data_IF_446485877504
#
_entry.id   IF_446485877504
#
_cell.length_a   1.000
_cell.length_b   1.000
_cell.length_c   1.000
_cell.angle_alpha   90.00
_cell.angle_beta   90.00
_cell.angle_gamma   90.00
#
_symmetry.space_group_name_H-M   'P 1'
#
loop_
_entity.id
_entity.type
_entity.pdbx_description
1 polymer ?
#
# COMPACT_ATOMS: atom_id res chain seq x y z
N UNK A 1 -4.91 -9.02 -5.03
CA UNK A 1 -3.91 -7.48 -4.43
C UNK A 1 -4.01 -6.57 -5.74
N UNK A 2 -3.55 -5.13 -5.02
CA UNK A 2 -4.06 -4.20 -6.24
C UNK A 2 -2.48 -3.30 -5.74
N UNK A 3 -2.40 -3.05 -4.84
CA UNK A 3 -1.20 -2.04 -4.39
C UNK A 3 -0.07 -3.22 -4.60
N UNK A 4 0.26 -4.38 -4.33
CA UNK A 4 1.17 -4.72 -3.98
C UNK A 4 1.81 -5.08 -5.21
N UNK A 5 1.44 -5.01 -6.54
CA UNK A 5 2.33 -4.77 -7.98
C UNK A 5 2.98 -3.52 -8.08
N UNK A 6 1.98 -2.37 -7.78
CA UNK A 6 2.59 -1.25 -8.17
C UNK A 6 3.50 -0.98 -6.99
N UNK A 7 3.90 -1.25 -5.54
CA UNK A 7 4.88 -1.57 -4.88
C UNK A 7 6.40 -1.41 -5.41
N UNK A 8 7.38 -1.37 -4.79
CA UNK A 8 8.90 -1.65 -5.22
C UNK A 8 8.73 -3.01 -4.21
N UNK A 9 9.47 -4.27 -4.51
CA UNK A 9 10.03 -5.36 -4.12
C UNK A 9 11.20 -5.28 -3.24
N UNK A 10 11.60 -5.84 -2.71
CA UNK A 10 13.08 -5.82 -2.47
C UNK A 10 13.45 -7.35 -2.04
N UNK A 11 14.36 -8.18 -3.18
CA UNK A 11 14.44 -9.53 -2.75
C UNK A 11 15.78 -9.46 -2.66
N UNK A 12 16.91 -8.45 -2.38
CA UNK A 12 18.26 -8.99 -2.02
C UNK A 12 18.43 -9.15 -0.72
N UNK A 13 17.65 -9.42 -0.06
CA UNK A 13 17.12 -10.06 1.38
C UNK A 13 18.58 -11.10 1.89
N UNK A 14 19.67 -10.86 2.82
CA UNK A 14 20.34 -11.63 2.78
C UNK A 14 20.59 -12.07 4.36
N UNK A 15 19.59 -11.24 5.54
CA UNK A 15 19.83 -11.21 6.52
C UNK A 15 18.40 -10.87 7.08
N UNK A 16 17.85 -11.48 8.34
CA UNK A 16 16.72 -10.67 9.34
C UNK A 16 16.36 -9.79 9.25
N UNK A 17 17.18 -8.55 9.11
CA UNK A 17 17.43 -6.80 9.02
C UNK A 17 17.99 -6.53 7.51
N UNK A 18 17.33 -5.85 7.03
CA UNK A 18 17.84 -4.96 6.07
C UNK A 18 17.03 -3.79 6.19
N UNK A 19 18.05 -2.77 6.14
CA UNK A 19 18.00 -1.28 5.91
C UNK A 19 17.81 -0.66 4.29
N UNK A 20 16.65 0.04 4.25
CA UNK A 20 16.35 0.92 3.04
C UNK A 20 16.88 2.51 3.02
N UNK A 21 17.76 2.52 2.46
CA UNK A 21 18.27 3.73 2.65
C UNK A 21 18.18 4.29 1.88
N UNK A 22 18.04 6.06 1.88
CA UNK A 22 17.34 7.27 1.01
C UNK A 22 18.65 8.38 1.30
N UNK A 23 19.45 8.18 0.12
CA UNK A 23 19.72 9.85 0.38
C UNK A 23 19.14 11.09 -0.09
N UNK A 24 19.06 11.69 0.73
CA UNK A 24 18.55 13.27 0.44
C UNK A 24 19.70 14.17 0.45
N UNK A 25 19.50 15.38 -0.34
CA UNK A 25 20.79 16.29 -0.80
C UNK A 25 19.96 17.65 -0.39
N UNK A 26 20.06 18.09 0.04
CA UNK A 26 19.73 19.35 0.18
C UNK A 26 21.06 20.44 -0.33
N UNK A 27 20.87 20.78 -1.32
CA UNK A 27 21.73 21.72 -2.23
C UNK A 27 21.33 22.89 -2.04
N UNK A 28 22.46 23.69 -0.76
CA UNK A 28 22.75 25.36 -0.95
C UNK A 28 23.61 25.87 -2.10
N UNK A 29 22.83 27.01 -2.54
CA UNK A 29 23.29 27.34 -3.65
C UNK A 29 23.06 29.21 -3.35
N UNK A 30 24.57 29.46 -3.51
CA UNK A 30 24.70 30.92 -2.87
C UNK A 30 25.38 31.64 -4.11
N UNK A 31 25.65 33.28 -4.46
CA UNK A 31 25.90 33.55 -5.22
C UNK A 31 27.91 33.59 -5.39
N UNK A 32 28.54 32.84 -6.33
CA UNK A 32 30.17 32.93 -6.04
C UNK A 32 30.67 34.31 -6.04
N UNK A 33 29.58 35.72 -5.73
CA UNK A 33 30.45 36.83 -5.35
C UNK A 33 29.43 37.83 -5.34
N UNK A 34 29.94 38.90 -4.26
CA UNK A 34 29.13 39.69 -3.90
C UNK A 34 28.78 40.76 -4.87
N UNK A 35 27.99 41.85 -4.54
CA UNK A 35 27.66 42.85 -5.66
C UNK A 35 29.08 44.29 -5.85
N UNK A 36 29.79 44.25 -5.15
CA UNK A 36 31.06 44.02 -5.67
C UNK A 36 32.17 43.37 -6.19
N UNK A 37 31.57 42.56 -6.79
CA UNK A 37 32.76 41.51 -7.49
C UNK A 37 34.03 40.79 -6.68
N UNK A 38 34.23 40.95 -5.23
CA UNK A 38 34.60 39.88 -4.50
C UNK A 38 33.90 38.36 -4.39
N UNK A 39 34.98 37.20 -4.49
CA UNK A 39 34.12 36.08 -4.36
C UNK A 39 33.67 36.07 -2.62
N UNK A 40 33.21 34.89 -2.86
CA UNK A 40 31.92 34.72 -1.42
C UNK A 40 32.57 33.23 -1.61
N UNK A 41 32.53 32.69 -0.46
CA UNK A 41 32.63 30.86 0.02
C UNK A 41 31.18 30.09 -0.24
N UNK A 42 31.26 29.10 -1.57
CA UNK A 42 30.47 28.35 -1.64
C UNK A 42 29.73 28.17 -0.16
N UNK A 43 28.08 28.14 -0.38
CA UNK A 43 27.68 27.60 1.12
C UNK A 43 27.89 26.00 0.87
N UNK A 44 27.59 25.51 2.34
CA UNK A 44 28.07 24.25 2.54
C UNK A 44 26.40 23.60 1.87
N UNK A 45 26.64 22.39 1.33
CA UNK A 45 25.19 21.37 0.87
C UNK A 45 25.41 20.37 1.93
N UNK A 46 24.71 19.73 2.29
CA UNK A 46 24.08 18.52 3.28
C UNK A 46 23.87 17.26 2.62
N UNK A 47 24.39 16.18 2.73
CA UNK A 47 23.73 14.91 2.31
C UNK A 47 23.36 14.90 3.75
N UNK A 48 22.00 14.28 3.81
CA UNK A 48 21.45 13.42 4.86
C UNK A 48 21.20 11.35 3.96
N UNK A 49 21.61 10.73 4.77
CA UNK A 49 20.73 9.50 5.04
C UNK A 49 19.84 9.00 5.59
N UNK A 50 18.90 9.22 5.26
CA UNK A 50 17.38 8.15 6.10
C UNK A 50 18.02 6.76 5.86
N UNK A 51 17.46 6.25 7.07
CA UNK A 51 17.32 4.99 7.05
C UNK A 51 16.22 4.19 7.66
N UNK A 52 15.51 3.17 7.01
CA UNK A 52 14.40 2.82 7.53
C UNK A 52 14.59 0.85 7.22
N UNK A 53 14.55 0.67 8.57
CA UNK A 53 14.66 -0.89 8.47
C UNK A 53 13.34 -1.89 8.57
N UNK A 54 13.95 -3.06 7.63
CA UNK A 54 13.02 -3.81 7.41
C UNK A 54 12.66 -5.24 8.84
N UNK A 55 12.43 -5.48 9.41
CA UNK A 55 12.54 -6.61 10.07
C UNK A 55 11.67 -7.84 9.62
N UNK A 56 11.79 -9.08 9.15
CA UNK A 56 11.49 -10.07 8.78
C UNK A 56 10.55 -10.67 9.55
N UNK A 57 9.07 -10.81 9.66
CA UNK A 57 8.30 -11.74 10.34
C UNK A 57 8.11 -12.81 9.28
N UNK A 58 8.09 -13.43 10.48
CA UNK A 58 7.38 -15.14 9.45
C UNK A 58 6.14 -15.53 9.64
N UNK A 59 5.25 -15.48 8.55
CA UNK A 59 3.73 -15.84 8.51
C UNK A 59 3.29 -17.49 8.02
N UNK A 60 2.76 -18.10 8.34
CA UNK A 60 2.93 -19.76 8.29
C UNK A 60 0.78 -19.88 8.06
N UNK A 61 0.56 -20.73 7.40
CA UNK A 61 -1.31 -20.99 6.95
C UNK A 61 -1.12 -22.22 6.84
N UNK A 62 -1.92 -22.41 7.44
CA UNK A 62 -2.63 -24.32 6.86
C UNK A 62 -4.01 -24.47 6.47
N UNK A 63 -3.81 -25.02 4.68
CA UNK A 63 -5.73 -25.80 4.40
C UNK A 63 -5.02 -26.91 4.92
N UNK A 64 -6.59 -27.63 5.28
CA UNK A 64 -6.42 -29.20 4.97
C UNK A 64 -7.48 -29.74 3.88
N UNK A 65 -7.27 -30.30 3.32
CA UNK A 65 -8.11 -31.23 2.58
C UNK A 65 -8.28 -32.56 2.69
N UNK A 66 -9.50 -33.13 2.57
CA UNK A 66 -10.10 -34.42 3.13
C UNK A 66 -10.09 -35.49 1.93
N UNK A 67 -9.48 -36.87 1.94
CA UNK A 67 -9.38 -37.58 0.59
C UNK A 67 -10.57 -37.97 0.01
N UNK A 68 -11.96 -37.72 0.66
CA UNK A 68 -13.09 -37.38 0.12
C UNK A 68 -13.24 -36.82 -0.45
N UNK A 69 -13.12 -35.38 -0.55
CA UNK A 69 -13.09 -34.34 -1.63
C UNK A 69 -12.20 -34.34 -3.04
N UNK A 70 -11.53 -34.94 -2.55
CA UNK A 70 -10.39 -34.91 -4.14
C UNK A 70 -10.84 -36.64 -4.57
N UNK A 71 -11.57 -36.95 -4.22
CA UNK A 71 -12.23 -38.62 -4.82
C UNK A 71 -13.49 -38.16 -5.42
N UNK A 72 -14.00 -37.52 -4.45
CA UNK A 72 -15.98 -37.10 -5.30
C UNK A 72 -15.43 -35.76 -6.23
N UNK A 73 -14.45 -35.01 -6.36
CA UNK A 73 -14.28 -34.12 -7.67
C UNK A 73 -13.71 -34.83 -8.73
N UNK A 74 -14.71 -34.37 -9.84
CA UNK A 74 -14.86 -34.39 -11.58
C UNK A 74 -13.11 -34.55 -11.75
N UNK A 75 -12.39 -33.05 -11.24
CA UNK A 75 -11.31 -32.34 -11.93
C UNK A 75 -10.20 -33.49 -11.33
N UNK A 76 -10.26 -34.00 -10.30
CA UNK A 76 -9.26 -35.44 -10.30
C UNK A 76 -7.76 -34.37 -9.82
N UNK A 77 -6.77 -34.65 -10.05
CA UNK A 77 -5.07 -34.14 -10.11
C UNK A 77 -5.18 -32.67 -10.29
N UNK A 78 -6.09 -32.18 -11.22
CA UNK A 78 -6.18 -30.22 -11.21
C UNK A 78 -6.74 -29.75 -10.37
N UNK A 79 -7.38 -30.33 -9.46
CA UNK A 79 -8.00 -30.00 -8.39
C UNK A 79 -7.04 -29.77 -7.22
N UNK A 80 -5.61 -30.40 -7.30
CA UNK A 80 -4.71 -29.89 -6.48
C UNK A 80 -4.01 -28.68 -6.99
N UNK A 81 -3.79 -28.62 -7.81
CA UNK A 81 -3.31 -27.50 -9.20
C UNK A 81 -4.16 -26.19 -8.39
N UNK A 82 -5.49 -26.25 -8.66
CA UNK A 82 -6.33 -25.23 -8.14
C UNK A 82 -5.88 -24.63 -6.72
N UNK A 83 -6.17 -25.68 -5.84
CA UNK A 83 -5.88 -25.34 -4.68
C UNK A 83 -4.99 -24.54 -4.39
N UNK A 84 -4.01 -25.14 -4.85
CA UNK A 84 -2.40 -24.16 -5.31
C UNK A 84 -2.38 -22.59 -5.49
N UNK A 85 -3.37 -22.58 -6.42
CA UNK A 85 -3.19 -21.18 -7.07
C UNK A 85 -4.28 -20.44 -5.85
N UNK A 86 -5.56 -20.66 -5.84
CA UNK A 86 -6.22 -20.16 -4.38
C UNK A 86 -5.52 -20.19 -2.87
N UNK A 87 -5.05 -20.86 -2.87
CA UNK A 87 -4.08 -20.36 -1.69
C UNK A 87 -3.03 -19.55 -1.76
N UNK A 88 -2.30 -19.13 -3.42
CA UNK A 88 -1.35 -18.20 -3.37
C UNK A 88 -2.45 -16.64 -3.57
N UNK A 89 -3.40 -16.82 -4.27
CA UNK A 89 -4.23 -15.67 -4.44
C UNK A 89 -4.68 -14.95 -2.87
N UNK A 90 -5.18 -15.85 -1.77
CA UNK A 90 -5.67 -15.83 -0.32
C UNK A 90 -4.39 -15.00 -0.03
N UNK A 91 -3.48 -15.52 -0.11
CA UNK A 91 -2.16 -15.34 0.55
C UNK A 91 -1.58 -13.71 0.14
N UNK A 92 -1.76 -13.44 -1.82
CA UNK A 92 -1.65 -12.37 -1.68
C UNK A 92 -2.62 -11.68 -1.23
N UNK A 93 -4.19 -11.55 -0.91
CA UNK A 93 -5.00 -10.52 -0.31
C UNK A 93 -4.72 -10.31 1.15
N UNK A 94 -4.06 -11.90 2.20
CA UNK A 94 -3.96 -11.67 3.39
C UNK A 94 -2.32 -10.20 3.71
N UNK A 95 -1.58 -10.50 2.61
CA UNK A 95 -0.49 -9.88 2.75
C UNK A 95 -0.87 -8.30 2.31
N UNK A 96 -1.39 -7.95 1.39
CA UNK A 96 -2.19 -6.38 1.15
C UNK A 96 -2.78 -5.92 2.10
N UNK A 97 -3.54 -6.71 2.86
CA UNK A 97 -3.81 -6.40 4.36
C UNK A 97 -3.40 -6.22 5.23
N UNK A 98 -2.14 -7.02 5.79
CA UNK A 98 -1.13 -7.04 6.76
C UNK A 98 -0.37 -5.31 5.93
N UNK A 99 -0.10 -5.90 5.22
CA UNK A 99 1.15 -4.63 4.84
C UNK A 99 -0.05 -2.69 4.74
N UNK A 100 -1.10 -2.96 5.11
CA UNK A 100 -1.90 -1.35 4.63
C UNK A 100 -1.95 -1.43 6.43
N UNK A 101 -3.03 -2.45 7.02
CA UNK A 101 -3.42 -2.10 8.59
C UNK A 101 -2.87 -3.05 9.72
N UNK A 102 -1.40 -3.18 9.23
CA UNK A 102 -0.17 -3.41 10.54
C UNK A 102 -0.38 -2.55 11.57
N UNK A 103 -0.39 -2.67 12.64
CA UNK A 103 -0.77 -2.48 14.04
C UNK A 103 -0.04 -3.23 14.76
N UNK A 104 1.02 -2.75 15.40
CA UNK A 104 1.67 -2.99 16.48
C UNK A 104 0.68 -2.70 17.81
N UNK A 105 -0.27 -2.05 18.24
CA UNK A 105 -0.93 -2.23 18.98
C UNK A 105 -2.65 -2.76 19.19
N UNK A 106 -2.62 -3.48 18.05
CA UNK A 106 -3.55 -4.61 17.40
C UNK A 106 -3.87 -5.48 17.98
N UNK A 107 -4.97 -5.83 18.78
CA UNK A 107 -5.23 -7.06 18.99
C UNK A 107 -5.08 -8.48 18.34
N UNK A 108 -6.23 -8.26 16.94
CA UNK A 108 -5.54 -9.08 15.57
C UNK A 108 -3.91 -9.75 16.03
N UNK A 109 -3.17 -11.20 16.08
CA UNK A 109 -2.24 -11.54 15.90
C UNK A 109 -1.24 -11.23 14.81
N UNK A 110 -1.93 -11.35 13.42
CA UNK A 110 -1.36 -10.85 12.06
C UNK A 110 -1.36 -9.42 12.23
N UNK A 111 -2.03 -8.57 12.83
CA UNK A 111 -1.70 -7.44 12.64
C UNK A 111 -0.21 -6.81 13.56
N UNK A 112 -0.61 -7.69 14.64
CA UNK A 112 0.57 -6.93 15.59
C UNK A 112 1.78 -7.14 15.25
N UNK A 113 2.61 -7.69 14.34
CA UNK A 113 3.73 -8.60 13.79
C UNK A 113 4.54 -7.13 13.53
N UNK A 114 3.52 -5.92 12.71
CA UNK A 114 4.79 -4.84 12.39
C UNK A 114 3.75 -3.58 11.98
N UNK A 115 4.63 -2.58 11.89
CA UNK A 115 3.58 -1.49 11.66
C UNK A 115 3.14 -1.19 10.09
N UNK A 116 1.76 -1.02 9.65
CA UNK A 116 1.57 -0.93 8.01
C UNK A 116 1.54 0.18 7.46
N UNK A 117 1.73 0.53 6.10
CA UNK A 117 1.70 1.58 5.37
C UNK A 117 0.91 2.98 5.70
N UNK A 118 -0.48 2.61 6.25
CA UNK A 118 -1.31 3.46 6.80
C UNK A 118 -1.18 4.34 8.09
N UNK A 119 -0.39 3.59 8.75
CA UNK A 119 -0.35 3.36 9.99
C UNK A 119 1.43 4.38 10.05
N UNK A 120 2.58 3.83 9.04
CA UNK A 120 3.43 4.74 8.59
C UNK A 120 3.69 5.92 8.04
N UNK A 121 2.48 6.40 7.60
CA UNK A 121 2.54 7.65 6.51
C UNK A 121 2.90 8.56 7.29
N UNK A 122 3.53 9.59 7.02
CA UNK A 122 4.16 10.97 7.63
C UNK A 122 3.02 11.72 7.82
N UNK A 123 1.90 11.79 7.34
CA UNK A 123 0.67 12.70 7.40
C UNK A 123 -0.59 11.38 7.42
N UNK A 124 -0.67 12.32 8.72
CA UNK A 124 -2.87 11.21 8.59
C UNK A 124 -3.64 12.23 9.02
N UNK A 125 -4.98 12.34 8.12
CA UNK A 125 -5.77 12.42 7.99
C UNK A 125 -6.95 11.64 8.92
N UNK A 126 -7.62 12.63 9.91
CA UNK A 126 -8.76 12.78 10.42
C UNK A 126 -10.17 12.77 10.35
N UNK A 127 -11.32 12.79 10.52
CA UNK A 127 -12.78 13.73 10.57
C UNK A 127 -12.49 14.46 10.97
N UNK A 128 -11.45 15.30 11.64
CA UNK A 128 -11.25 16.39 12.46
C UNK A 128 -11.16 17.59 10.89
N UNK A 129 -10.16 17.23 9.84
CA UNK A 129 -9.12 17.65 9.27
C UNK A 129 -10.45 17.61 7.72
N UNK A 130 -11.03 16.85 7.35
CA UNK A 130 -12.24 16.46 6.35
C UNK A 130 -13.62 16.11 6.94
N UNK A 131 -14.39 16.78 6.66
CA UNK A 131 -15.82 16.61 6.66
C UNK A 131 -16.53 15.94 5.95
N UNK A 132 -16.70 14.52 5.83
CA UNK A 132 -17.38 14.20 4.60
C UNK A 132 -19.03 14.42 4.60
N UNK A 133 -20.07 15.03 5.30
CA UNK A 133 -20.59 15.94 4.85
C UNK A 133 -21.43 16.95 4.43
N UNK A 134 -20.09 17.28 3.59
CA UNK A 134 -19.67 18.55 3.07
C UNK A 134 -19.95 18.53 1.48
N UNK A 135 -21.07 19.53 1.09
CA UNK A 135 -21.05 19.46 -0.07
C UNK A 135 -19.97 19.08 -1.53
N UNK A 136 -18.90 19.33 -1.35
CA UNK A 136 -17.97 19.13 -2.06
C UNK A 136 -17.21 17.58 -2.10
N UNK A 137 -17.53 16.81 -0.75
CA UNK A 137 -17.32 15.04 -0.92
C UNK A 137 -17.01 14.64 -2.25
N UNK A 138 -16.48 14.04 -2.59
CA UNK A 138 -14.89 13.48 -1.56
C UNK A 138 -13.79 14.57 -2.42
N UNK A 139 -14.39 15.36 -3.40
CA UNK A 139 -13.31 16.39 -3.75
C UNK A 139 -12.24 16.81 -2.36
N UNK A 140 -12.66 17.70 -1.88
CA UNK A 140 -12.29 18.00 -0.61
C UNK A 140 -11.51 17.07 0.71
N UNK A 141 -11.32 15.54 0.18
CA UNK A 141 -10.51 14.87 1.12
C UNK A 141 -8.96 14.86 -0.10
N UNK A 142 -9.52 15.02 -1.29
CA UNK A 142 -8.47 14.69 -1.81
C UNK A 142 -7.41 15.76 -2.27
N UNK A 143 -8.15 17.26 -2.14
CA UNK A 143 -7.06 18.37 -1.92
C UNK A 143 -6.67 18.76 -0.74
N UNK A 144 -7.61 18.32 0.38
CA UNK A 144 -6.49 18.31 1.90
C UNK A 144 -5.24 17.41 1.46
N UNK A 145 -5.07 15.90 0.47
CA UNK A 145 -4.51 15.03 0.85
C UNK A 145 -2.92 15.76 0.21
N UNK A 146 -3.60 16.43 -0.74
CA UNK A 146 -2.56 17.06 -1.99
C UNK A 146 -1.93 18.40 -0.84
N UNK A 147 -2.80 19.12 -0.22
CA UNK A 147 -2.34 20.39 0.51
C UNK A 147 -1.28 20.01 1.83
N UNK A 148 -1.77 18.74 2.21
CA UNK A 148 -1.34 18.33 3.79
C UNK A 148 0.28 17.95 3.16
N UNK A 149 0.69 17.63 1.93
CA UNK A 149 1.69 17.08 1.38
C UNK A 149 3.18 18.05 1.40
N UNK A 150 4.20 18.01 2.45
CA UNK A 150 5.39 18.94 2.33
C UNK A 150 5.77 19.25 1.52
N UNK A 151 6.31 20.66 1.24
CA UNK A 151 6.54 21.25 -0.20
C UNK A 151 7.58 20.41 -1.04
N UNK A 152 8.75 19.82 -0.68
CA UNK A 152 10.10 18.95 -1.05
C UNK A 152 9.37 17.92 -1.98
N UNK A 153 8.31 17.08 -1.15
CA UNK A 153 7.69 15.90 -1.90
C UNK A 153 6.38 16.41 -3.22
N UNK A 154 6.07 17.85 -3.28
CA UNK A 154 5.09 18.23 -4.37
C UNK A 154 5.54 18.18 -5.72
N UNK A 155 7.12 18.08 -5.93
CA UNK A 155 7.71 17.78 -7.04
C UNK A 155 7.04 16.35 -7.65
N UNK A 156 7.05 15.54 -7.03
CA UNK A 156 6.61 13.97 -7.25
C UNK A 156 5.02 13.89 -7.43
N UNK A 157 4.16 14.89 -7.42
CA UNK A 157 2.97 14.86 -7.13
C UNK A 157 2.59 14.09 -8.88
N UNK A 158 3.04 14.47 -9.96
CA UNK A 158 2.53 13.70 -11.43
C UNK A 158 2.90 12.41 -11.34
N UNK A 159 3.67 11.44 -10.48
CA UNK A 159 3.52 10.43 -10.05
C UNK A 159 2.93 9.55 -9.03
N UNK A 160 2.44 10.46 -8.01
CA UNK A 160 1.49 9.83 -7.33
C UNK A 160 -0.11 9.43 -7.51
N UNK A 161 -0.42 8.42 -6.88
CA UNK A 161 -1.51 7.78 -7.26
C UNK A 161 -2.39 8.00 -5.62
N UNK A 162 -4.03 7.72 -5.86
CA UNK A 162 -4.88 7.58 -4.67
C UNK A 162 -4.67 6.40 -4.80
N UNK A 163 -5.07 5.41 -3.67
CA UNK A 163 -5.35 4.20 -3.15
C UNK A 163 -6.85 4.49 -2.02
N UNK A 164 -7.83 3.99 -2.46
CA UNK A 164 -9.14 4.42 -1.88
C UNK A 164 -10.32 3.30 -1.68
N UNK A 165 -11.40 3.38 -0.37
CA UNK A 165 -12.16 2.56 -0.06
C UNK A 165 -13.53 2.74 -1.53
N UNK A 166 -13.86 1.67 -1.49
CA UNK A 166 -15.19 1.49 -2.53
C UNK A 166 -16.17 2.48 -2.24
N UNK A 167 -16.47 3.10 -0.66
CA UNK A 167 -17.38 4.47 -0.15
C UNK A 167 -16.93 5.69 -1.36
N UNK A 168 -15.35 5.81 -0.46
CA UNK A 168 -14.65 6.86 -1.53
C UNK A 168 -14.65 7.06 -3.06
N UNK A 169 -14.37 5.81 -3.46
CA UNK A 169 -14.47 5.87 -5.16
C UNK A 169 -15.35 6.13 -5.52
N UNK A 170 -16.74 5.62 -5.22
CA UNK A 170 -18.15 5.05 -5.29
C UNK A 170 -18.34 6.72 -5.48
N UNK A 171 -18.80 7.75 -4.12
CA UNK A 171 -18.86 8.45 -3.96
C UNK A 171 -18.19 10.30 -5.49
N UNK A 172 -16.77 9.62 -5.25
CA UNK A 172 -16.44 10.74 -6.25
C UNK A 172 -16.85 10.13 -7.75
N UNK A 173 -17.36 8.65 -7.98
CA UNK A 173 -17.62 8.89 -9.13
C UNK A 173 -18.87 9.22 -9.56
N UNK A 174 -20.21 9.04 -8.58
CA UNK A 174 -21.16 9.64 -8.73
C UNK A 174 -21.15 11.35 -8.55
N UNK A 175 -20.40 12.13 -8.13
CA UNK A 175 -20.06 13.27 -7.88
C UNK A 175 -19.69 13.75 -9.45
N UNK A 176 -18.48 12.61 -10.20
CA UNK A 176 -18.38 13.18 -11.81
C UNK A 176 -19.59 12.73 -12.80
N UNK A 177 -20.62 12.05 -12.83
CA UNK A 177 -21.86 11.63 -13.50
C UNK A 177 -22.93 12.88 -13.31
N UNK A 178 -22.98 13.40 -12.33
CA UNK A 178 -23.75 14.49 -11.90
C UNK A 178 -23.02 16.07 -12.29
N UNK A 179 -21.73 16.24 -12.94
CA UNK A 179 -21.60 17.22 -13.88
C UNK A 179 -22.05 17.23 -15.25
N UNK A 180 -22.96 18.17 -15.83
CA UNK A 180 -23.41 18.07 -16.91
C UNK A 180 -22.07 18.93 -18.17
N UNK A 181 -21.10 17.59 -18.17
CA UNK A 181 -20.16 18.05 -19.15
C UNK A 181 -19.69 16.97 -19.88
N UNK A 182 -19.06 17.05 -21.00
CA UNK A 182 -18.57 15.63 -22.12
C UNK A 182 -17.53 15.04 -21.09
N UNK A 183 -16.83 15.84 -20.05
CA UNK A 183 -16.35 15.00 -19.11
C UNK A 183 -16.40 13.58 -18.23
N UNK A 184 -17.81 14.34 -18.07
CA UNK A 184 -19.00 12.95 -17.34
C UNK A 184 -19.47 11.92 -17.83
N UNK A 185 -19.19 12.04 -19.52
CA UNK A 185 -19.69 10.90 -20.25
C UNK A 185 -18.59 10.02 -20.35
N UNK A 186 -17.40 10.54 -20.54
CA UNK A 186 -15.70 10.18 -20.43
C UNK A 186 -15.62 9.03 -19.15
N UNK A 187 -16.31 9.41 -18.06
CA UNK A 187 -15.96 9.18 -16.59
C UNK A 187 -16.71 7.56 -16.63
N UNK A 188 -17.89 7.83 -17.30
CA UNK A 188 -19.03 6.15 -17.44
C UNK A 188 -18.15 5.82 -18.34
N UNK A 189 -18.08 5.89 -19.54
CA UNK A 189 -17.50 5.00 -20.90
C UNK A 189 -16.20 4.61 -20.99
N UNK A 190 -15.35 5.61 -20.60
CA UNK A 190 -13.92 5.20 -20.08
C UNK A 190 -13.51 3.72 -19.07
N UNK A 191 -12.80 2.75 -20.28
CA UNK A 191 -12.53 2.05 -19.11
C UNK A 191 -11.45 2.35 -18.38
N UNK A 192 -11.15 2.03 -17.07
CA UNK A 192 -9.80 2.56 -16.62
C UNK A 192 -9.14 3.03 -15.56
N UNK A 193 -9.27 4.23 -15.76
CA UNK A 193 -8.92 5.20 -14.20
C UNK A 193 -9.56 6.47 -14.21
N UNK A 194 -10.32 6.38 -13.16
CA UNK A 194 -10.74 7.94 -12.87
C UNK A 194 -9.80 8.40 -12.06
N UNK A 195 -9.17 9.67 -13.25
CA UNK A 195 -8.65 11.00 -12.66
C UNK A 195 -9.25 11.83 -11.59
N UNK A 196 -8.08 12.57 -10.61
CA UNK A 196 -8.59 13.57 -9.62
C UNK A 196 -7.01 14.57 -10.44
N UNK A 197 -7.33 15.76 -10.86
CA UNK A 197 -6.39 16.63 -11.14
C UNK A 197 -5.11 15.63 -11.63
N UNK A 198 -5.38 14.80 -12.57
CA UNK A 198 -4.33 13.88 -13.22
C UNK A 198 -3.74 13.21 -12.88
N UNK A 199 -4.13 12.54 -11.61
CA UNK A 199 -3.72 11.60 -10.65
C UNK A 199 -4.68 10.32 -10.92
N UNK A 200 -4.21 9.06 -10.68
CA UNK A 200 -5.19 8.11 -10.56
C UNK A 200 -5.80 8.09 -9.51
N UNK A 201 -6.86 7.71 -9.27
CA UNK A 201 -7.76 7.07 -7.84
C UNK A 201 -8.21 5.93 -8.56
N UNK A 202 -7.82 4.49 -7.37
CA UNK A 202 -7.93 3.23 -7.45
C UNK A 202 -8.48 2.78 -6.18
N UNK A 203 -9.44 1.73 -6.67
CA UNK A 203 -9.98 0.87 -5.26
C UNK A 203 -9.26 0.10 -4.86
N UNK A 204 -9.05 -0.03 -3.96
CA UNK A 204 -8.21 -1.21 -3.06
C UNK A 204 -8.82 -1.90 -2.22
N UNK A 205 -9.86 -2.97 -2.46
CA UNK A 205 -10.70 -3.94 -1.35
C UNK A 205 -10.06 -4.05 -0.25
N UNK A 206 -8.59 -4.36 -0.01
CA UNK A 206 -7.86 -4.42 1.20
C UNK A 206 -7.88 -3.25 2.05
N UNK A 207 -8.16 -2.44 1.75
CA UNK A 207 -8.17 -0.96 2.43
C UNK A 207 -10.07 -1.12 3.50
N UNK A 208 -10.91 -2.00 2.79
CA UNK A 208 -11.74 -2.37 3.43
C UNK A 208 -11.59 -3.60 4.48
N UNK A 209 -10.41 -4.31 4.46
CA UNK A 209 -10.27 -5.48 5.34
C UNK A 209 -10.40 -5.91 7.09
N UNK A 210 -10.88 -4.42 7.33
CA UNK A 210 -11.16 -4.50 9.08
C UNK A 210 -12.26 -4.57 9.04
N UNK A 211 -13.32 -4.37 8.16
CA UNK A 211 -14.55 -4.08 8.31
C UNK A 211 -15.18 -3.28 9.33
N UNK A 212 -14.68 -2.35 9.70
CA UNK A 212 -14.98 -1.34 11.24
C UNK A 212 -16.05 -0.56 10.80
N UNK A 213 -16.18 0.21 9.41
CA UNK A 213 -16.99 0.96 8.75
C UNK A 213 -16.57 2.41 9.25
N UNK A 214 -14.70 1.87 8.76
CA UNK A 214 -14.17 3.30 8.30
C UNK A 214 -13.70 3.46 6.39
N UNK A 215 -13.81 4.44 6.23
CA UNK A 215 -13.53 4.52 4.88
C UNK A 215 -12.13 5.59 5.08
N UNK A 216 -11.41 4.65 3.85
CA UNK A 216 -9.63 4.98 4.12
C UNK A 216 -8.85 5.50 2.34
N UNK A 217 -8.42 6.16 2.70
CA UNK A 217 -7.57 6.76 1.23
C UNK A 217 -5.98 6.81 1.91
N UNK A 218 -5.00 6.46 0.90
CA UNK A 218 -3.31 6.38 0.59
C UNK A 218 -3.36 7.60 -0.10
N UNK A 219 -2.60 7.99 -0.01
CA UNK A 219 -1.87 9.40 -0.98
C UNK A 219 -0.45 8.92 -1.16
N UNK A 220 0.47 8.51 -2.55
CA UNK A 220 1.74 8.09 -2.17
C UNK A 220 1.93 8.17 -3.66
N UNK A 221 3.33 8.15 -3.68
CA UNK A 221 3.83 7.01 -5.20
C UNK A 221 4.41 6.12 -4.98
N UNK A 222 3.83 5.15 -5.66
CA UNK A 222 4.12 3.88 -5.81
C UNK A 222 5.32 3.31 -5.23
N UNK A 223 6.77 3.84 -6.20
CA UNK A 223 7.85 2.81 -5.65
C UNK A 223 8.23 3.59 -4.23
N UNK A 224 8.12 3.86 -3.77
CA UNK A 224 8.25 4.69 -2.37
C UNK A 224 7.42 3.13 -1.08
N UNK A 225 6.41 2.86 -1.34
CA UNK A 225 6.29 1.89 -0.71
C UNK A 225 7.08 0.54 -1.04
N UNK A 226 7.55 -0.01 -0.24
CA UNK A 226 8.86 -1.16 0.09
C UNK A 226 8.11 -2.39 0.94
N UNK A 227 8.09 -3.36 0.03
CA UNK A 227 8.44 -4.93 0.69
C UNK A 227 9.01 -5.69 0.50
N UNK A 228 9.58 -6.44 1.64
CA UNK A 228 10.57 -7.63 1.23
C UNK A 228 10.19 -8.95 1.46
N UNK A 229 10.72 -10.14 0.70
CA UNK A 229 10.54 -11.25 1.41
C UNK A 229 12.12 -11.54 1.28
N UNK A 230 12.43 -12.42 2.61
CA UNK A 230 13.61 -13.31 2.78
C UNK A 230 13.42 -14.93 2.35
N UNK A 231 12.41 -15.03 2.86
CA UNK A 231 11.81 -16.34 1.84
C UNK A 231 10.42 -16.54 1.01
N UNK A 232 10.85 -16.67 0.02
CA UNK A 232 9.66 -16.70 -0.93
C UNK A 232 8.41 -18.51 -0.24
N UNK A 233 7.48 -17.74 -0.93
CA UNK A 233 6.61 -18.67 -0.23
C UNK A 233 6.77 -20.31 -0.29
N UNK A 234 6.89 -20.86 0.54
CA UNK A 234 7.01 -22.39 0.04
C UNK A 234 5.89 -23.35 0.34
N UNK A 235 5.33 -23.68 -0.18
CA UNK A 235 4.15 -24.83 0.38
C UNK A 235 4.63 -26.09 -0.06
N UNK A 236 4.41 -27.18 1.68
CA UNK A 236 4.38 -27.76 1.42
C UNK A 236 3.14 -29.08 2.30
N UNK A 237 3.33 -30.31 1.05
CA UNK A 237 2.22 -31.12 1.15
C UNK A 237 2.76 -31.88 2.47
N UNK A 238 1.79 -32.41 3.69
CA UNK A 238 1.86 -33.55 4.47
C UNK A 238 0.75 -34.16 4.33
N UNK A 239 0.84 -35.46 4.16
CA UNK A 239 -0.10 -36.33 4.36
C UNK A 239 -0.53 -37.07 5.65
N UNK A 240 -1.74 -36.90 5.89
CA UNK A 240 -1.94 -37.83 7.70
C UNK A 240 -2.84 -38.88 7.16
N UNK A 241 -2.21 -40.35 7.29
CA UNK A 241 -3.29 -41.38 6.84
C UNK A 241 -3.73 -42.20 8.06
N UNK A 242 -3.67 -41.32 8.76
CA UNK A 242 -4.82 -41.77 9.71
C UNK A 242 -6.03 -41.04 9.87
N UNK A 243 -5.93 -39.91 9.41
CA UNK A 243 -7.43 -38.56 9.06
C UNK A 243 -7.44 -38.53 7.74
N UNK A 244 -7.30 -39.55 6.85
CA UNK A 244 -7.02 -39.32 5.60
C UNK A 244 -7.27 -38.14 4.96
N UNK A 245 -5.96 -36.84 5.30
CA UNK A 245 -6.00 -35.92 4.66
C UNK A 245 -4.85 -34.95 4.54
N UNK A 246 -4.68 -34.45 3.89
CA UNK A 246 -3.51 -33.70 3.09
C UNK A 246 -3.81 -32.15 3.51
N UNK A 247 -2.47 -31.38 4.47
CA UNK A 247 -2.19 -30.77 4.74
C UNK A 247 -1.19 -29.45 4.10
N UNK A 248 -1.57 -28.61 3.33
CA UNK A 248 -0.78 -28.00 2.36
C UNK A 248 -0.31 -27.01 3.39
N UNK A 249 0.84 -26.85 3.80
CA UNK A 249 1.56 -25.63 4.81
C UNK A 249 2.45 -24.85 4.25
N UNK A 250 1.92 -23.28 3.87
CA UNK A 250 2.54 -22.49 3.52
C UNK A 250 2.76 -21.72 4.28
N UNK A 251 4.35 -21.56 4.08
CA UNK A 251 4.93 -20.19 5.09
C UNK A 251 5.84 -19.12 4.02
N UNK A 252 5.97 -18.24 4.76
CA UNK A 252 6.67 -16.91 3.83
C UNK A 252 7.53 -16.52 4.85
N UNK A 253 8.07 -15.78 4.99
CA UNK A 253 8.84 -14.50 5.64
C UNK A 253 8.92 -13.06 4.97
N UNK A 254 8.22 -12.12 5.44
CA UNK A 254 8.44 -10.52 4.90
C UNK A 254 7.90 -9.49 6.09
N UNK A 255 7.99 -7.95 4.94
CA UNK A 255 7.86 -7.20 5.85
C UNK A 255 7.77 -5.98 4.95
N UNK A 256 7.09 -5.18 5.70
CA UNK A 256 6.92 -3.44 4.51
C UNK A 256 6.95 -2.24 5.09
N UNK A 257 7.60 -1.78 4.37
CA UNK A 257 8.21 -0.20 4.99
C UNK A 257 7.96 0.80 3.98
N UNK A 258 8.03 2.06 4.55
CA UNK A 258 8.22 2.99 3.36
C UNK A 258 9.53 3.36 2.86
N UNK A 259 10.28 4.01 1.92
CA UNK A 259 11.56 4.40 1.53
C UNK A 259 11.37 6.09 2.25
N UNK A 260 10.59 6.68 1.64
CA UNK A 260 10.06 7.83 2.88
C UNK A 260 8.87 8.26 2.84
N UNK A 261 8.66 8.15 4.67
CA UNK A 261 7.31 8.01 5.28
C UNK A 261 6.46 9.56 4.69
N UNK A 262 7.76 10.55 4.75
CA UNK A 262 7.23 12.01 4.56
C UNK A 262 6.60 12.05 3.54
N UNK A 263 6.68 11.37 2.51
CA UNK A 263 6.46 11.30 0.91
C UNK A 263 4.88 10.91 0.55
N UNK A 264 4.22 10.27 2.23
CA UNK A 264 2.68 9.70 1.55
C UNK A 264 1.90 10.15 2.58
N UNK A 265 0.81 10.66 2.27
CA UNK A 265 -0.49 11.15 3.49
C UNK A 265 -1.49 9.77 3.61
N UNK A 266 -2.56 9.63 4.81
CA UNK A 266 -3.21 8.93 4.91
C UNK A 266 -4.09 9.12 5.45
N UNK A 267 -5.45 8.85 5.23
CA UNK A 267 -6.91 9.32 5.43
C UNK A 267 -7.65 7.95 5.91
N UNK A 268 -8.43 8.01 7.45
CA UNK A 268 -8.87 7.19 7.93
C UNK A 268 -10.23 8.06 8.60
N UNK A 269 -11.50 8.51 8.06
CA UNK A 269 -12.79 9.05 8.16
C UNK A 269 -13.71 8.00 7.97
N UNK A 270 -15.01 8.19 9.16
CA UNK A 270 -16.03 7.56 8.97
C UNK A 270 -17.36 8.18 8.06
N UNK A 271 -17.85 7.27 6.93
CA UNK A 271 -18.42 8.34 5.68
C UNK A 271 -19.55 7.10 5.91
#
# INVERSE_FOLDING_TARGET
AVIIPDARIDNALKSYEKDISRLSLVLDVGPGRDATGQKLAPPESTAEVKTNTLYMREMVTKVIIHDDAIEDNIEGKAFEQKIVTLLGEGISYVLEKYYLHGDTSSSDPLLKMSDGWLKLAGEKLTESDVDPAAEDWPMNLFDTMIESLPTPYRNNLPNMKFYVTWDIYRAYRDALKGRETGLGDQALTGANSVLYNGRPVQYVPALEALNDGKSRALFVVPTQLVYGFWRNIKVVPDYDAEMRLTKYVASLRTDNHYEDEEGAVSATITV
#
